data_IF_863969452997
#
_entry.id   IF_863969452997
#
_cell.length_a   1.000
_cell.length_b   1.000
_cell.length_c   1.000
_cell.angle_alpha   90.00
_cell.angle_beta   90.00
_cell.angle_gamma   90.00
#
_symmetry.space_group_name_H-M   'P 1'
#
loop_
_entity.id
_entity.type
_entity.pdbx_description
1 polymer ?
#
# COMPACT_ATOMS: atom_id res chain seq x y z
N UNK A 1 15.68 5.94 -14.11
CA UNK A 1 15.72 6.94 -12.66
C UNK A 1 13.73 6.94 -13.20
N UNK A 2 13.81 7.42 -11.95
CA UNK A 2 11.93 7.48 -11.69
C UNK A 2 11.51 8.84 -12.10
N UNK A 3 10.30 9.27 -12.73
CA UNK A 3 9.90 10.72 -13.27
C UNK A 3 9.60 11.44 -12.14
N UNK A 4 9.99 12.92 -12.25
CA UNK A 4 9.72 13.90 -11.09
C UNK A 4 8.31 14.05 -11.19
N UNK A 5 8.33 14.17 -10.02
CA UNK A 5 6.53 14.76 -10.04
C UNK A 5 6.69 16.02 -8.38
N UNK A 6 5.86 16.53 -9.64
CA UNK A 6 6.07 17.71 -8.09
C UNK A 6 4.59 17.80 -7.52
N UNK A 7 4.68 18.71 -6.12
CA UNK A 7 3.75 18.38 -5.38
C UNK A 7 2.32 19.55 -5.74
N UNK A 8 2.35 20.03 -6.64
CA UNK A 8 1.13 20.10 -7.89
C UNK A 8 0.46 19.15 -8.79
N UNK A 9 1.56 18.18 -9.22
CA UNK A 9 1.13 16.98 -9.82
C UNK A 9 0.51 15.81 -8.90
N UNK A 10 1.46 15.31 -8.05
CA UNK A 10 0.44 14.84 -6.68
C UNK A 10 -0.54 14.98 -5.99
N UNK A 11 -0.67 16.28 -6.04
CA UNK A 11 -2.25 16.72 -5.45
C UNK A 11 -3.25 16.28 -6.44
N UNK A 12 -2.93 16.97 -7.69
CA UNK A 12 -3.56 16.36 -8.58
C UNK A 12 -4.09 15.06 -9.30
N UNK A 13 -3.18 14.02 -9.11
CA UNK A 13 -3.16 12.63 -9.05
C UNK A 13 -4.16 12.10 -7.25
N UNK A 14 -3.52 12.88 -6.88
CA UNK A 14 -4.64 12.55 -5.53
C UNK A 14 -5.66 12.53 -5.56
N UNK A 15 -5.92 14.37 -5.57
CA UNK A 15 -7.62 14.50 -5.97
C UNK A 15 -8.49 13.92 -6.65
N UNK A 16 -7.56 13.43 -7.77
CA UNK A 16 -8.79 12.05 -8.56
C UNK A 16 -9.31 11.36 -8.09
N UNK A 17 -8.43 10.38 -6.96
CA UNK A 17 -8.72 9.49 -6.42
C UNK A 17 -9.60 9.22 -5.39
N UNK A 18 -9.46 11.23 -4.62
CA UNK A 18 -10.13 11.22 -3.45
C UNK A 18 -11.67 11.94 -4.06
N UNK A 19 -12.11 12.10 -5.40
CA UNK A 19 -13.09 12.45 -6.41
C UNK A 19 -13.79 11.09 -6.32
N UNK A 20 -13.01 10.16 -6.67
CA UNK A 20 -13.83 8.55 -6.93
C UNK A 20 -14.19 8.32 -5.74
N UNK A 21 -13.50 8.25 -4.86
CA UNK A 21 -14.15 7.72 -3.20
C UNK A 21 -15.32 8.36 -2.83
N UNK A 22 -15.18 9.98 -2.72
CA UNK A 22 -16.33 10.06 -3.11
C UNK A 22 -17.98 10.07 -3.16
N UNK A 23 -17.50 9.60 -4.58
CA UNK A 23 -18.40 9.24 -5.90
C UNK A 23 -19.01 8.18 -4.84
N UNK A 24 -18.21 7.17 -4.93
CA UNK A 24 -18.35 5.98 -4.43
C UNK A 24 -19.46 5.83 -3.55
N UNK A 25 -18.41 6.12 -2.37
CA UNK A 25 -19.25 6.57 -1.24
C UNK A 25 -20.69 7.05 -0.90
N UNK A 26 -21.00 7.84 -2.00
CA UNK A 26 -21.83 9.29 -1.90
C UNK A 26 -21.92 10.41 -0.62
N UNK A 27 -20.10 10.74 -0.69
CA UNK A 27 -20.25 11.35 0.28
C UNK A 27 -19.72 12.80 -0.12
N UNK A 28 -21.01 13.81 0.46
CA UNK A 28 -20.63 15.39 -0.30
C UNK A 28 -19.82 16.21 0.36
N UNK A 29 -19.36 16.65 -0.68
CA UNK A 29 -17.79 17.75 -0.46
C UNK A 29 -18.33 18.53 0.32
N UNK A 30 -19.67 19.15 0.31
CA UNK A 30 -20.11 20.22 1.84
C UNK A 30 -19.90 19.54 3.13
N UNK A 31 -20.09 18.19 3.02
CA UNK A 31 -20.02 17.53 4.62
C UNK A 31 -19.04 16.62 4.51
N UNK A 32 -17.68 16.81 4.30
CA UNK A 32 -16.65 16.21 4.08
C UNK A 32 -16.37 15.09 5.46
N UNK A 33 -15.58 13.80 4.78
CA UNK A 33 -15.55 12.83 6.01
C UNK A 33 -14.19 12.62 5.80
N UNK A 34 -13.53 12.33 7.10
CA UNK A 34 -12.30 11.27 6.49
C UNK A 34 -12.08 9.98 5.54
N UNK A 35 -11.11 10.16 4.83
CA UNK A 35 -11.01 9.08 3.71
C UNK A 35 -10.52 7.50 4.97
N UNK A 36 -11.28 6.55 4.42
CA UNK A 36 -10.35 5.74 5.03
C UNK A 36 -9.42 4.77 3.83
N UNK A 37 -8.04 4.86 4.07
CA UNK A 37 -7.52 4.34 3.22
C UNK A 37 -7.80 2.72 2.63
N UNK A 38 -8.09 1.67 3.46
CA UNK A 38 -8.68 0.73 3.39
C UNK A 38 -9.48 0.59 1.92
N UNK A 39 -10.42 1.59 2.70
CA UNK A 39 -11.94 1.20 1.95
C UNK A 39 -11.44 1.53 0.32
N UNK A 40 -9.83 2.94 0.46
CA UNK A 40 -10.36 3.78 -0.93
C UNK A 40 -9.21 2.25 -1.54
N UNK A 41 -8.29 1.44 -0.91
CA UNK A 41 -7.48 0.69 -1.66
C UNK A 41 -8.47 -0.22 -1.79
N UNK A 42 -9.19 -0.99 -1.56
CA UNK A 42 -9.57 -2.00 -1.84
C UNK A 42 -10.84 -1.54 -2.81
N UNK A 43 -11.65 -1.14 -2.79
CA UNK A 43 -13.04 -0.15 -3.19
C UNK A 43 -12.99 0.63 -4.51
N UNK A 44 -11.68 1.46 -4.51
CA UNK A 44 -11.60 2.57 -5.33
C UNK A 44 -10.62 1.84 -6.00
N UNK A 45 -9.66 1.57 -5.89
CA UNK A 45 -7.94 0.88 -6.72
C UNK A 45 -8.49 -0.17 -6.91
N UNK A 46 -8.87 -0.92 -6.59
CA UNK A 46 -8.94 -2.83 -6.67
C UNK A 46 -7.75 -3.77 -6.28
N UNK A 47 -7.34 -2.85 -5.10
CA UNK A 47 -6.55 -3.54 -4.42
C UNK A 47 -6.71 -4.51 -3.63
N UNK A 48 -6.02 -5.89 -3.23
CA UNK A 48 -5.91 -6.39 -1.88
C UNK A 48 -5.54 -6.04 -1.12
N UNK A 49 -6.11 -5.99 -0.06
CA UNK A 49 -5.51 -5.63 1.05
C UNK A 49 -5.35 -6.73 2.36
N UNK A 50 -4.06 -7.37 2.52
CA UNK A 50 -3.77 -8.17 3.33
C UNK A 50 -3.04 -8.22 4.37
N UNK A 51 -3.56 -8.42 5.69
CA UNK A 51 -2.71 -8.53 6.71
C UNK A 51 -1.90 -10.01 7.09
N UNK A 52 -0.86 -9.68 7.13
CA UNK A 52 0.27 -11.07 7.59
C UNK A 52 1.40 -10.40 8.29
N UNK A 53 1.77 -11.70 9.09
CA UNK A 53 3.43 -11.30 9.58
C UNK A 53 4.57 -11.27 8.73
N UNK A 54 4.56 -9.88 8.30
CA UNK A 54 6.14 -9.82 7.52
C UNK A 54 7.50 -9.97 8.38
N UNK A 55 7.67 -9.97 9.52
CA UNK A 55 8.82 -9.80 10.07
C UNK A 55 8.23 -9.59 11.20
N UNK A 56 9.83 -10.22 12.32
CA UNK A 56 9.47 -10.42 13.71
C UNK A 56 9.84 -8.96 14.19
N UNK A 57 10.80 -8.32 13.66
CA UNK A 57 11.47 -7.37 14.23
C UNK A 57 10.81 -5.88 14.37
N UNK A 58 9.81 -5.95 13.49
CA UNK A 58 9.03 -4.48 12.44
C UNK A 58 9.80 -4.00 11.77
N UNK A 59 10.54 -4.12 11.07
CA UNK A 59 11.44 -3.95 10.12
C UNK A 59 10.97 -3.63 8.76
N UNK A 60 9.63 -4.44 8.50
CA UNK A 60 9.02 -4.10 7.67
C UNK A 60 7.24 -4.13 7.99
N UNK A 61 6.45 -2.88 7.52
CA UNK A 61 5.59 -2.72 8.18
C UNK A 61 4.54 -2.78 6.82
N UNK A 62 4.93 -2.73 5.76
CA UNK A 62 3.82 -2.89 4.59
C UNK A 62 4.82 -3.01 3.39
N UNK A 63 4.31 -3.86 1.88
CA UNK A 63 4.54 -4.20 0.82
C UNK A 63 3.43 -4.27 -0.19
N UNK A 64 4.22 -3.69 -1.53
CA UNK A 64 3.12 -3.60 -2.74
C UNK A 64 3.56 -4.57 -3.56
N UNK A 65 2.63 -5.17 -4.43
CA UNK A 65 3.07 -6.23 -5.24
C UNK A 65 2.69 -5.64 -6.59
N UNK A 66 3.85 -5.97 -7.35
CA UNK A 66 3.20 -5.56 -9.06
C UNK A 66 3.10 -6.54 -9.63
N UNK A 67 4.18 -8.07 -9.24
CA UNK A 67 4.05 -9.20 -9.85
C UNK A 67 4.22 -10.14 -9.15
N UNK A 68 3.67 -11.51 -9.64
CA UNK A 68 3.43 -12.47 -8.76
C UNK A 68 4.64 -13.20 -7.89
N UNK A 69 4.96 -13.09 -6.85
CA UNK A 69 5.94 -13.73 -6.12
C UNK A 69 6.14 -14.25 -4.92
N UNK A 70 7.10 -14.95 -4.30
CA UNK A 70 6.94 -15.79 -3.02
C UNK A 70 7.53 -14.90 -1.85
N UNK A 71 7.36 -14.86 -0.45
CA UNK A 71 7.89 -14.04 0.26
C UNK A 71 7.59 -15.23 1.44
N UNK A 72 8.95 -14.84 1.94
CA UNK A 72 8.70 -15.74 3.36
C UNK A 72 8.46 -14.82 4.70
N UNK A 73 7.06 -15.40 4.95
CA UNK A 73 6.50 -14.72 6.49
C UNK A 73 7.10 -15.86 7.72
N UNK A 74 7.08 -14.55 8.64
CA UNK A 74 6.97 -15.61 10.02
C UNK A 74 6.45 -15.32 11.00
N UNK A 75 5.86 -16.73 11.50
CA UNK A 75 4.49 -16.48 12.45
C UNK A 75 5.62 -16.44 13.82
N UNK A 76 4.20 -16.26 15.06
CA UNK A 76 4.72 -15.69 16.02
C UNK A 76 5.89 -17.03 17.12
N UNK A 77 5.19 -18.23 16.03
CA UNK A 77 6.41 -19.23 17.37
C UNK A 77 7.15 -19.57 16.34
N UNK A 78 7.72 -18.41 15.54
CA UNK A 78 9.39 -18.88 14.88
C UNK A 78 9.05 -19.24 13.41
N UNK A 79 7.77 -20.36 13.09
CA UNK A 79 7.68 -21.09 12.23
C UNK A 79 7.39 -20.11 10.62
N UNK A 80 8.00 -20.31 9.49
CA UNK A 80 7.92 -19.68 8.54
C UNK A 80 7.52 -20.76 7.33
N UNK A 81 6.69 -19.75 6.32
CA UNK A 81 5.85 -19.61 5.16
C UNK A 81 6.29 -19.41 4.23
N UNK A 82 6.11 -19.59 2.72
CA UNK A 82 6.28 -18.99 2.07
C UNK A 82 5.10 -18.84 1.46
N UNK A 83 4.75 -17.22 1.52
CA UNK A 83 3.23 -17.23 1.00
C UNK A 83 3.74 -16.42 -0.77
N UNK A 84 2.47 -16.77 -1.17
CA UNK A 84 2.57 -16.54 -2.75
C UNK A 84 1.71 -15.01 -2.92
N UNK A 85 2.55 -13.90 -3.29
CA UNK A 85 1.21 -12.92 -3.60
C UNK A 85 1.34 -12.52 -5.24
N UNK A 86 0.16 -11.87 -5.23
CA UNK A 86 -0.17 -11.58 -6.68
C UNK A 86 0.33 -10.20 -7.02
N UNK A 87 0.10 -9.64 -8.22
CA UNK A 87 -0.21 -8.32 -8.54
C UNK A 87 -1.49 -7.36 -7.97
N UNK A 88 -1.47 -6.19 -7.75
CA UNK A 88 -2.29 -5.63 -7.06
C UNK A 88 -2.48 -5.87 -5.48
N UNK A 89 -1.75 -7.02 -5.01
CA UNK A 89 -1.53 -7.26 -3.29
C UNK A 89 -1.24 -6.11 -2.30
N UNK A 90 -1.71 -5.79 -1.52
CA UNK A 90 -1.17 -4.72 -0.84
C UNK A 90 -1.21 -5.33 0.78
N UNK A 91 0.46 -5.64 1.56
CA UNK A 91 0.40 -6.44 2.57
C UNK A 91 1.04 -5.53 3.89
N UNK A 92 -0.01 -5.53 4.44
CA UNK A 92 0.55 -5.22 6.04
C UNK A 92 0.48 -5.47 6.92
N UNK A 93 1.92 -5.47 8.01
CA UNK A 93 2.27 -6.44 8.77
C UNK A 93 0.97 -6.44 9.90
N UNK A 94 0.91 -7.75 10.31
CA UNK A 94 -0.11 -7.92 10.61
C UNK A 94 0.27 -7.47 12.66
N UNK A 95 0.95 -6.68 12.99
CA UNK A 95 1.42 -5.81 13.92
C UNK A 95 0.42 -5.06 14.41
N UNK A 96 -0.15 -4.15 13.24
CA UNK A 96 -0.83 -2.83 12.82
C UNK A 96 -1.85 -2.69 12.83
N UNK A 97 -2.38 -4.41 13.30
CA UNK A 97 -3.92 -4.55 13.01
C UNK A 97 -4.07 -4.32 14.51
N UNK A 98 -3.13 -4.02 15.73
CA UNK A 98 -3.81 -3.88 17.46
C UNK A 98 -4.43 -2.39 17.11
N UNK A 99 -4.69 -2.64 18.57
CA UNK A 99 -5.64 -1.39 19.10
C UNK A 99 -3.94 -0.38 19.46
N UNK A 100 -4.47 1.00 19.29
CA UNK A 100 -3.25 2.04 19.05
C UNK A 100 -2.48 1.88 18.03
N UNK A 101 -2.31 1.32 16.45
CA UNK A 101 -2.12 1.42 15.62
C UNK A 101 -2.81 1.84 14.45
N UNK A 102 -4.05 2.72 14.79
CA UNK A 102 -5.19 2.64 13.82
C UNK A 102 -3.65 3.89 12.66
N UNK A 103 -3.42 4.74 13.31
CA UNK A 103 -2.74 5.57 12.19
C UNK A 103 -1.37 5.30 11.65
N UNK A 104 -0.63 4.42 12.31
CA UNK A 104 0.11 3.71 11.43
C UNK A 104 -0.07 2.81 10.28
N UNK A 105 -1.24 1.97 10.59
CA UNK A 105 -2.02 1.18 9.73
C UNK A 105 -2.38 2.02 8.43
N UNK A 106 -3.13 2.81 8.95
CA UNK A 106 -3.75 3.77 7.83
C UNK A 106 -2.71 4.33 6.86
N UNK A 107 -1.44 5.28 7.49
CA UNK A 107 -0.34 5.57 6.76
C UNK A 107 0.02 4.67 5.59
N UNK A 108 0.55 3.57 6.50
CA UNK A 108 1.08 2.20 6.01
C UNK A 108 0.16 2.34 4.61
N UNK A 109 -0.69 1.95 4.59
CA UNK A 109 -2.11 1.69 3.30
C UNK A 109 -1.86 2.45 2.61
N UNK A 110 -2.48 3.77 3.00
CA UNK A 110 -2.15 5.04 1.67
C UNK A 110 -0.74 5.09 1.55
N UNK A 111 0.43 4.97 2.23
CA UNK A 111 2.01 4.31 1.34
C UNK A 111 1.85 3.38 0.14
N UNK A 112 1.34 2.03 0.07
CA UNK A 112 1.49 1.17 -0.76
C UNK A 112 0.33 1.32 -1.91
N UNK A 113 -0.87 2.11 -1.21
CA UNK A 113 -1.62 2.38 -2.24
C UNK A 113 -1.20 3.22 -3.41
N UNK A 114 -0.58 4.05 -2.75
CA UNK A 114 0.31 5.32 -3.42
C UNK A 114 1.31 4.74 -4.86
N UNK A 115 2.29 3.84 -3.93
CA UNK A 115 2.98 2.74 -5.28
C UNK A 115 2.21 2.84 -6.14
N UNK A 116 1.41 2.19 -5.81
CA UNK A 116 0.00 1.28 -6.51
C UNK A 116 -0.14 2.15 -7.96
N UNK A 117 -0.85 3.31 -7.40
CA UNK A 117 -1.33 4.57 -8.19
C UNK A 117 -0.34 4.67 -9.46
N UNK A 118 0.77 5.34 -8.41
CA UNK A 118 2.07 5.66 -9.90
C UNK A 118 2.79 4.85 -10.62
N UNK A 119 2.59 3.41 -10.27
CA UNK A 119 2.54 2.60 -10.93
C UNK A 119 1.96 2.33 -12.36
N UNK A 120 0.64 2.52 -11.79
CA UNK A 120 -0.13 2.44 -12.86
C UNK A 120 -0.51 3.27 -14.01
N UNK A 121 0.26 4.74 -13.48
CA UNK A 121 0.19 5.87 -14.45
C UNK A 121 1.61 6.08 -15.34
N UNK A 122 2.77 5.61 -14.21
CA UNK A 122 3.68 5.46 -14.67
C UNK A 122 4.83 4.51 -14.94
N UNK A 123 3.87 3.35 -15.89
CA UNK A 123 4.73 2.28 -15.27
C UNK A 123 6.31 1.79 -15.59
N UNK A 124 7.13 2.66 -16.54
CA UNK A 124 8.20 2.24 -16.92
C UNK A 124 8.77 3.47 -15.68
N UNK A 125 8.29 3.97 -15.20
CA UNK A 125 9.25 4.66 -13.64
C UNK A 125 8.83 4.30 -12.42
N UNK A 126 7.73 3.74 -11.96
CA UNK A 126 7.62 3.21 -10.82
C UNK A 126 7.11 2.25 -10.90
N UNK A 127 6.30 0.91 -11.71
CA UNK A 127 6.52 -0.48 -11.90
C UNK A 127 7.08 -1.58 -12.11
N UNK A 128 8.38 -1.34 -13.09
CA UNK A 128 9.08 -2.12 -13.49
C UNK A 128 10.28 -2.20 -12.42
N UNK A 129 10.48 -1.69 -11.75
CA UNK A 129 11.56 -1.37 -10.60
C UNK A 129 11.57 -2.41 -9.30
N UNK A 130 10.27 -2.66 -9.01
CA UNK A 130 9.87 -2.95 -7.57
C UNK A 130 9.48 -4.86 -8.27
N UNK A 131 10.35 -5.54 -7.93
CA UNK A 131 9.96 -7.22 -8.16
C UNK A 131 9.41 -7.37 -6.89
N UNK A 132 8.63 -8.53 -6.80
CA UNK A 132 8.23 -9.05 -5.61
C UNK A 132 9.17 -9.91 -4.94
N UNK A 133 10.08 -9.16 -4.21
CA UNK A 133 11.18 -9.78 -3.27
C UNK A 133 10.93 -9.87 -2.11
N UNK A 134 9.74 -8.95 -1.52
CA UNK A 134 9.40 -9.11 -0.39
C UNK A 134 10.30 -7.75 0.14
N UNK A 135 11.29 -7.58 -0.04
CA UNK A 135 12.05 -6.30 0.73
C UNK A 135 11.82 -5.18 -0.06
N UNK A 136 11.83 -5.06 -0.92
CA UNK A 136 11.63 -4.19 -1.78
C UNK A 136 10.58 -2.72 -1.14
N UNK A 137 9.31 -2.78 -1.17
CA UNK A 137 8.30 -2.07 -0.61
C UNK A 137 9.21 -1.51 1.16
N UNK A 138 9.68 -2.32 1.56
CA UNK A 138 10.26 -2.31 2.69
C UNK A 138 11.52 -1.30 3.21
N UNK A 139 12.31 -1.64 1.78
CA UNK A 139 13.39 -0.56 1.93
C UNK A 139 13.14 0.94 1.24
N UNK A 140 12.02 1.37 0.96
CA UNK A 140 11.28 2.64 1.25
C UNK A 140 11.05 3.04 2.20
N UNK A 141 10.95 2.20 2.91
CA UNK A 141 10.43 2.76 4.33
C UNK A 141 11.28 3.23 5.23
N UNK A 142 13.11 2.42 4.73
CA UNK A 142 13.88 2.84 5.45
C UNK A 142 15.32 3.27 4.68
N UNK A 143 14.76 3.96 3.54
CA UNK A 143 15.65 4.36 2.72
C UNK A 143 14.73 5.87 2.49
N UNK A 144 14.19 5.89 3.18
CA UNK A 144 12.75 7.23 3.43
C UNK A 144 14.07 8.54 2.87
#
# INVERSE_FOLDING_TARGET
MARYLSRADLSRIAGKYIDQYYTRFRISKDVPEPIDPERLASAVLGLNVKMLPLCSDGSILGLTVFQRCGFTVTLGDGTKLVEIFMPKDVVIDSALAADGFTGCRNFTIAHEAAHQILADLFPNDYGKAVKCRGHIAYRERNGQ
#
